data_IF_990547378894
#
_entry.id   IF_990547378894
#
_cell.length_a   1.000
_cell.length_b   1.000
_cell.length_c   1.000
_cell.angle_alpha   90.00
_cell.angle_beta   90.00
_cell.angle_gamma   90.00
#
_symmetry.space_group_name_H-M   'P 1'
#
loop_
_entity.id
_entity.type
_entity.pdbx_description
1 polymer ?
#
# COMPACT_ATOMS: atom_id res chain seq x y z
N UNK A 1 14.15 -14.03 -13.88
CA UNK A 1 14.54 -12.36 -14.31
C UNK A 1 13.83 -11.73 -13.43
N UNK A 2 14.34 -11.33 -12.18
CA UNK A 2 13.30 -10.19 -11.15
C UNK A 2 13.21 -9.05 -12.51
N UNK A 3 11.75 -9.32 -12.39
CA UNK A 3 11.28 -8.06 -12.86
C UNK A 3 11.29 -7.11 -11.93
N UNK A 4 11.67 -5.98 -12.81
CA UNK A 4 12.41 -4.43 -11.99
C UNK A 4 11.24 -4.08 -11.02
N UNK A 5 11.20 -3.88 -9.36
CA UNK A 5 10.28 -3.46 -8.24
C UNK A 5 10.13 -2.08 -8.85
N UNK A 6 9.15 -2.08 -9.47
CA UNK A 6 8.50 -0.50 -10.32
C UNK A 6 6.93 -0.14 -9.47
N UNK A 7 6.44 0.48 -9.04
CA UNK A 7 5.14 0.79 -8.80
C UNK A 7 4.06 0.64 -9.66
N UNK A 8 2.95 -0.23 -9.23
CA UNK A 8 2.37 -0.94 -10.17
C UNK A 8 1.28 0.39 -10.85
N UNK A 9 1.26 1.87 -9.85
CA UNK A 9 0.78 2.74 -10.30
C UNK A 9 0.78 4.03 -11.36
N UNK A 10 2.34 3.22 -11.63
CA UNK A 10 2.96 4.51 -12.03
C UNK A 10 4.12 3.98 -13.12
N UNK A 11 4.69 2.81 -12.88
CA UNK A 11 5.48 2.17 -13.58
C UNK A 11 7.37 2.82 -13.20
N UNK A 12 7.11 3.80 -11.99
CA UNK A 12 8.02 4.17 -11.57
C UNK A 12 9.16 3.21 -10.89
N UNK A 13 10.09 2.86 -10.61
CA UNK A 13 10.85 2.05 -9.27
C UNK A 13 10.69 2.46 -7.84
N UNK A 14 10.28 1.99 -7.11
CA UNK A 14 10.85 1.72 -5.53
C UNK A 14 11.76 1.84 -5.59
N UNK A 15 12.00 2.86 -4.54
CA UNK A 15 12.94 3.58 -3.53
C UNK A 15 12.85 3.06 -2.01
N UNK A 16 13.91 3.22 -1.40
CA UNK A 16 13.83 3.01 0.59
C UNK A 16 12.41 3.16 0.91
N UNK A 17 11.55 4.03 0.92
CA UNK A 17 10.58 4.21 1.29
C UNK A 17 9.35 4.10 -0.05
N UNK A 18 8.66 3.28 0.31
CA UNK A 18 7.31 3.12 -0.08
C UNK A 18 6.00 3.40 0.75
N UNK A 19 5.06 3.47 0.18
CA UNK A 19 3.33 4.13 1.05
C UNK A 19 2.65 2.66 0.80
N UNK A 20 1.99 2.39 2.24
CA UNK A 20 1.18 1.68 2.22
C UNK A 20 -0.42 2.14 2.69
N UNK A 21 -1.13 1.84 2.74
CA UNK A 21 -2.50 1.74 2.44
C UNK A 21 -3.65 1.05 3.62
N UNK A 22 -4.09 1.63 4.41
CA UNK A 22 -4.94 1.36 5.30
C UNK A 22 -6.36 1.49 6.05
N UNK A 23 -7.52 1.24 6.38
CA UNK A 23 -8.58 1.75 6.98
C UNK A 23 -7.84 1.53 8.14
N UNK A 24 -8.43 3.46 8.73
CA UNK A 24 -8.21 3.60 10.13
C UNK A 24 -8.86 2.57 10.83
N UNK A 25 -9.86 2.35 10.60
CA UNK A 25 -11.12 1.27 11.78
C UNK A 25 -10.08 -0.48 11.40
N UNK A 26 -9.31 -0.71 11.24
CA UNK A 26 -8.95 -1.90 10.90
C UNK A 26 -8.41 -2.27 12.11
N UNK A 27 -8.46 -3.95 12.36
CA UNK A 27 -8.16 -4.56 13.69
C UNK A 27 -6.47 -4.73 13.54
N UNK A 28 -6.14 -5.31 12.31
CA UNK A 28 -4.85 -5.83 12.20
C UNK A 28 -3.96 -4.63 11.81
N UNK A 29 -2.76 -4.82 12.31
CA UNK A 29 -1.48 -4.15 11.74
C UNK A 29 -1.16 -4.29 10.59
N UNK A 30 -1.09 -5.59 10.52
CA UNK A 30 -0.79 -5.97 9.78
C UNK A 30 -1.32 -5.53 7.66
N UNK A 31 -0.78 -4.90 6.97
CA UNK A 31 -1.16 -4.35 5.79
C UNK A 31 -0.58 -5.12 4.30
N UNK A 32 -1.95 -5.93 4.17
CA UNK A 32 -1.90 -6.38 3.01
C UNK A 32 -1.36 -5.65 0.80
N UNK A 33 -0.62 -5.51 0.65
CA UNK A 33 -1.04 -4.65 -0.48
C UNK A 33 -0.54 -5.50 -1.23
N UNK A 34 -2.00 -5.72 -2.19
CA UNK A 34 -2.65 -6.83 -3.24
C UNK A 34 -2.00 -5.71 -4.65
N UNK A 35 -0.79 -6.27 -4.99
CA UNK A 35 -0.27 -5.43 -6.49
C UNK A 35 1.11 -4.73 -5.67
N UNK A 36 1.23 -5.07 -4.47
CA UNK A 36 2.64 -4.23 -3.89
C UNK A 36 2.60 -2.44 -3.27
N UNK A 37 2.94 -2.14 -2.69
CA UNK A 37 3.37 -0.60 -1.78
C UNK A 37 3.97 0.01 -3.21
N UNK A 38 3.26 1.31 -2.77
CA UNK A 38 3.39 2.69 -3.98
C UNK A 38 4.43 3.11 -3.51
N UNK A 39 5.16 4.38 -4.57
CA UNK A 39 6.45 4.54 -4.56
C UNK A 39 6.43 5.82 -4.72
N UNK A 40 4.82 6.22 -3.80
CA UNK A 40 4.96 7.92 -3.35
C UNK A 40 3.53 8.46 -3.01
N UNK A 41 3.40 9.17 -1.92
CA UNK A 41 2.27 9.99 -1.42
C UNK A 41 1.17 10.08 -2.78
N UNK A 42 1.78 10.50 -3.45
CA UNK A 42 0.55 10.77 -4.84
C UNK A 42 0.39 9.73 -5.42
N UNK A 43 0.99 8.89 -5.35
CA UNK A 43 0.19 7.32 -5.92
C UNK A 43 -0.48 6.73 -4.61
N UNK A 44 -0.04 6.93 -3.37
CA UNK A 44 -1.09 5.98 -2.39
C UNK A 44 -2.60 7.43 -2.39
N UNK A 45 -2.57 8.31 -2.34
CA UNK A 45 -3.37 9.17 -2.84
C UNK A 45 -4.77 8.96 -3.73
N UNK A 46 -4.02 8.74 -4.82
CA UNK A 46 -4.65 8.09 -6.33
C UNK A 46 -4.92 6.40 -6.16
N UNK A 47 -4.22 6.01 -5.59
CA UNK A 47 -4.98 4.31 -5.48
C UNK A 47 -6.35 4.36 -4.21
N UNK A 48 -6.48 5.42 -3.26
CA UNK A 48 -7.24 5.26 -1.88
C UNK A 48 -8.71 5.83 -2.84
N UNK A 49 -8.19 6.74 -4.43
CA UNK A 49 -9.13 7.50 -4.90
C UNK A 49 -10.07 6.74 -5.82
N UNK A 50 -9.21 5.52 -6.09
CA UNK A 50 -9.45 4.48 -7.45
C UNK A 50 -9.69 3.31 -7.47
N UNK A 51 -9.15 2.44 -6.68
CA UNK A 51 -9.32 1.24 -6.08
C UNK A 51 -10.59 0.77 -5.64
N UNK A 52 -11.90 -0.31 -5.82
CA UNK A 52 -12.74 -0.63 -5.02
C UNK A 52 -12.72 -1.02 -3.50
N UNK A 53 -11.33 -1.25 -3.31
CA UNK A 53 -10.87 -1.76 -1.73
C UNK A 53 -11.05 -0.80 -0.77
N UNK A 54 -10.56 0.71 -1.43
CA UNK A 54 -10.42 1.69 -0.48
C UNK A 54 -11.61 2.43 -0.60
N UNK A 55 -12.34 3.07 -2.05
CA UNK A 55 -13.31 3.48 -1.95
C UNK A 55 -14.37 3.03 -1.51
N UNK A 56 -14.77 1.87 -1.15
CA UNK A 56 -15.84 0.90 -0.88
C UNK A 56 -16.08 0.74 0.92
N UNK A 57 -14.79 1.18 1.10
CA UNK A 57 -14.09 0.48 2.36
C UNK A 57 -15.04 1.44 3.90
N UNK A 58 -15.72 2.20 3.41
CA UNK A 58 -16.90 3.27 4.39
C UNK A 58 -15.90 3.42 5.61
N UNK A 59 -14.39 3.64 6.23
CA UNK A 59 -13.47 4.19 6.82
C UNK A 59 -13.06 4.95 5.99
N UNK A 60 -12.14 6.20 6.51
CA UNK A 60 -10.94 7.14 6.69
C UNK A 60 -9.64 5.73 5.86
N UNK A 61 -9.13 6.50 5.06
CA UNK A 61 -7.91 5.42 4.72
C UNK A 61 -6.90 6.01 4.94
N UNK A 62 -6.04 5.68 5.83
CA UNK A 62 -4.52 6.11 6.15
C UNK A 62 -3.22 5.51 5.29
N UNK A 63 -2.72 6.64 4.73
CA UNK A 63 -1.70 6.22 4.13
C UNK A 63 -0.14 6.27 5.28
N UNK A 64 0.56 5.15 5.21
CA UNK A 64 1.96 5.12 6.07
C UNK A 64 3.22 5.32 5.03
N UNK A 65 4.25 5.98 5.44
CA UNK A 65 5.38 5.73 4.87
C UNK A 65 6.55 4.82 5.32
N UNK A 66 6.71 3.14 4.72
CA UNK A 66 7.62 2.39 5.49
C UNK A 66 8.85 2.10 4.39
N UNK A 67 9.78 1.62 5.43
CA UNK A 67 10.93 0.99 4.85
C UNK A 67 10.76 0.14 4.29
N UNK A 68 11.13 0.03 2.59
CA UNK A 68 10.85 -0.98 1.86
C UNK A 68 11.54 -1.89 1.65
N UNK A 69 10.89 -3.01 1.66
CA UNK A 69 11.61 -4.98 1.59
C UNK A 69 11.16 -5.36 0.33
N UNK A 70 12.50 -6.34 0.33
CA UNK A 70 11.78 -7.45 -0.62
C UNK A 70 10.44 -7.84 -0.71
N UNK A 71 9.39 -7.83 -2.08
CA UNK A 71 8.10 -8.47 -2.31
C UNK A 71 8.22 -9.96 -1.22
N UNK A 72 6.95 -10.18 -1.43
CA UNK A 72 6.45 -11.11 -0.94
C UNK A 72 5.58 -11.50 -1.61
N UNK A 73 5.60 -13.20 -1.81
CA UNK A 73 4.07 -13.94 -2.62
C UNK A 73 2.95 -14.31 -1.81
N UNK A 74 2.05 -13.74 -1.45
CA UNK A 74 0.99 -13.59 -0.34
C UNK A 74 0.25 -14.77 -0.97
N UNK A 75 -0.09 -16.03 -0.35
CA UNK A 75 -0.43 -17.01 -0.29
C UNK A 75 -1.97 -16.82 -0.99
N UNK A 76 -1.96 -17.45 -2.55
CA UNK A 76 -3.77 -17.64 -3.16
C UNK A 76 -3.47 -16.03 -4.02
N UNK A 77 -2.52 -15.44 -4.61
CA UNK A 77 -2.62 -14.78 -5.72
C UNK A 77 -1.27 -14.59 -6.07
N UNK A 78 -1.11 -15.74 -7.80
CA UNK A 78 -0.58 -16.15 -8.95
C UNK A 78 0.41 -14.38 -9.54
N UNK A 79 0.54 -14.02 -8.15
CA UNK A 79 1.02 -12.40 -8.83
C UNK A 79 2.60 -12.57 -7.38
N UNK A 80 3.74 -12.11 -8.49
CA UNK A 80 4.85 -12.43 -7.82
C UNK A 80 4.83 -10.52 -6.98
N UNK A 81 3.86 -10.13 -6.81
CA UNK A 81 4.25 -8.37 -7.18
C UNK A 81 3.47 -8.10 -5.56
N UNK A 82 3.20 -8.80 -4.69
CA UNK A 82 2.74 -8.28 -3.30
C UNK A 82 3.53 -8.17 -2.49
N UNK A 83 3.17 -6.97 -1.29
CA UNK A 83 3.86 -6.78 0.21
C UNK A 83 2.96 -6.99 0.83
N UNK A 84 3.44 -7.03 2.02
CA UNK A 84 2.84 -6.91 3.74
C UNK A 84 3.75 -6.32 4.81
N UNK A 85 3.25 -5.25 5.16
CA UNK A 85 3.84 -3.83 5.94
C UNK A 85 3.10 -4.32 7.35
N UNK A 86 4.14 -4.21 8.57
CA UNK A 86 3.59 -4.02 10.03
C UNK A 86 3.56 -2.17 10.11
N UNK A 87 2.17 -1.91 10.34
CA UNK A 87 2.06 -0.29 11.03
C UNK A 87 1.98 -0.23 11.93
N UNK A 88 2.26 -1.15 13.04
CA UNK A 88 2.21 -1.20 14.50
C UNK A 88 3.45 -0.16 15.02
N UNK A 89 2.15 1.17 15.79
CA UNK A 89 3.35 2.10 16.48
C UNK A 89 3.71 3.19 15.53
N UNK A 90 3.40 3.02 13.97
CA UNK A 90 3.73 4.32 13.14
C UNK A 90 2.36 5.42 13.04
N UNK A 91 2.77 6.37 13.21
CA UNK A 91 1.85 8.01 12.61
C UNK A 91 1.92 7.44 10.70
N UNK A 92 0.72 7.77 10.82
CA UNK A 92 -0.01 8.10 9.05
C UNK A 92 0.33 9.51 8.82
N UNK A 93 1.51 9.19 7.56
CA UNK A 93 1.56 10.68 7.17
C UNK A 93 0.41 11.35 6.32
N UNK A 94 -0.69 10.51 5.72
CA UNK A 94 -2.12 11.22 5.39
C UNK A 94 -2.74 10.08 5.42
N UNK A 95 -4.24 11.16 6.04
CA UNK A 95 -5.41 10.40 6.71
C UNK A 95 -6.11 10.89 5.63
N UNK A 96 -7.36 10.23 4.53
CA UNK A 96 -7.95 10.67 3.51
C UNK A 96 -9.22 10.14 4.02
N UNK A 97 -10.35 10.84 4.52
CA UNK A 97 -11.52 11.14 4.50
C UNK A 97 -12.41 10.84 3.43
N UNK A 98 -13.09 9.78 2.89
CA UNK A 98 -14.18 9.72 1.70
C UNK A 98 -14.75 10.59 1.86
N UNK A 99 -15.65 11.69 0.52
CA UNK A 99 -16.34 12.74 0.60
C UNK A 99 -17.99 11.78 0.36
#
# INVERSE_FOLDING_TARGET
MRTEDLCQLCGTLRTDVVYVLASVDQVNTMVEMYGGAVCSLRCGRLTAAVCPHYTEAGSPIAIYAVPRHDRVDLVGCDLDNDDEYDVEGLDPVCVLTTC
#
